data_IF_525450670633
#
_entry.id   IF_525450670633
#
_cell.length_a   1.000
_cell.length_b   1.000
_cell.length_c   1.000
_cell.angle_alpha   90.00
_cell.angle_beta   90.00
_cell.angle_gamma   90.00
#
_symmetry.space_group_name_H-M   'P 1'
#
loop_
_entity.id
_entity.type
_entity.pdbx_description
1 polymer ?
#
# COMPACT_ATOMS: atom_id res chain seq x y z
N UNK A 1 12.89 1.81 -2.61
CA UNK A 1 11.39 2.65 -2.92
C UNK A 1 10.53 1.63 -2.58
N UNK A 2 9.30 2.16 -2.29
CA UNK A 2 8.33 1.32 -2.32
C UNK A 2 6.89 1.55 -3.67
N UNK A 3 6.54 0.60 -4.33
CA UNK A 3 5.24 0.91 -5.00
C UNK A 3 4.23 0.20 -3.94
N UNK A 4 2.97 0.53 -4.25
CA UNK A 4 2.00 0.74 -3.75
C UNK A 4 1.19 -0.40 -4.92
N UNK A 5 0.63 -1.31 -4.25
CA UNK A 5 -0.11 -2.23 -4.95
C UNK A 5 -1.16 -1.48 -5.89
N UNK A 6 -2.10 -1.11 -5.38
CA UNK A 6 -3.13 0.21 -5.57
C UNK A 6 -2.86 1.34 -6.61
N UNK A 7 -1.94 1.89 -6.07
CA UNK A 7 -0.82 3.10 -6.83
C UNK A 7 -1.21 2.87 -8.15
N UNK A 8 -1.41 3.56 -9.16
CA UNK A 8 -1.14 3.50 -11.15
C UNK A 8 0.34 3.14 -11.14
N UNK A 9 0.15 2.39 -12.22
CA UNK A 9 2.02 2.19 -12.18
C UNK A 9 2.78 2.83 -13.26
N UNK A 10 2.05 3.59 -14.04
CA UNK A 10 2.43 4.53 -15.27
C UNK A 10 3.16 5.70 -14.19
N UNK A 11 2.43 6.51 -13.46
CA UNK A 11 2.76 7.23 -12.45
C UNK A 11 4.05 7.10 -11.91
N UNK A 12 4.01 5.94 -11.04
CA UNK A 12 5.45 5.39 -10.70
C UNK A 12 6.57 5.70 -11.19
N UNK A 13 6.41 4.55 -13.30
CA UNK A 13 7.48 4.42 -13.92
C UNK A 13 8.02 5.81 -14.29
N UNK A 14 6.70 6.77 -14.57
CA UNK A 14 7.06 7.62 -14.99
C UNK A 14 8.41 8.47 -13.70
N UNK A 15 7.65 8.69 -12.57
CA UNK A 15 8.57 9.25 -11.15
C UNK A 15 10.13 8.71 -11.61
N UNK A 16 10.45 7.34 -11.72
CA UNK A 16 11.52 6.57 -11.60
C UNK A 16 12.00 6.60 -12.78
N UNK A 17 11.64 6.97 -14.45
CA UNK A 17 12.72 7.45 -15.14
C UNK A 17 12.94 9.05 -15.08
N UNK A 18 11.92 9.32 -14.55
CA UNK A 18 12.79 10.99 -14.24
C UNK A 18 14.13 11.16 -13.55
N UNK A 19 13.51 9.87 -12.59
CA UNK A 19 15.37 10.10 -11.04
C UNK A 19 15.54 9.60 -11.89
N UNK A 20 16.21 8.12 -12.34
CA UNK A 20 16.82 8.02 -13.25
C UNK A 20 17.61 9.04 -13.67
N UNK A 21 17.12 9.31 -14.73
CA UNK A 21 17.62 10.76 -15.48
C UNK A 21 18.62 11.45 -15.09
N UNK A 22 17.86 12.05 -13.81
CA UNK A 22 18.50 13.28 -12.93
C UNK A 22 19.71 12.38 -12.74
N UNK A 23 19.74 11.39 -12.13
CA UNK A 23 21.12 10.91 -11.40
C UNK A 23 21.97 10.86 -12.88
N UNK A 24 21.17 10.20 -14.00
CA UNK A 24 22.30 10.07 -14.79
C UNK A 24 23.49 8.55 -14.70
N UNK A 25 23.70 7.86 -15.75
CA UNK A 25 24.49 6.78 -16.12
C UNK A 25 25.87 6.57 -15.76
N UNK A 26 26.29 7.52 -15.15
CA UNK A 26 28.00 7.90 -15.28
C UNK A 26 28.10 7.19 -13.40
N UNK A 27 27.57 6.78 -12.42
CA UNK A 27 27.34 7.32 -11.15
C UNK A 27 27.05 5.08 -10.69
N UNK A 28 28.49 4.59 -9.71
CA UNK A 28 27.29 3.51 -8.95
C UNK A 28 26.06 3.69 -8.12
N UNK A 29 24.91 3.28 -8.55
CA UNK A 29 23.49 3.74 -7.78
C UNK A 29 23.55 1.62 -7.48
N UNK A 30 23.23 1.26 -6.56
CA UNK A 30 22.11 0.27 -6.26
C UNK A 30 20.69 1.28 -5.74
N UNK A 31 20.08 0.17 -6.87
CA UNK A 31 18.38 0.17 -6.49
C UNK A 31 18.10 -0.99 -5.36
N UNK A 32 17.72 -0.32 -4.05
CA UNK A 32 16.47 -1.51 -3.46
C UNK A 32 15.14 -0.66 -3.36
N UNK A 33 14.34 -1.68 -3.90
CA UNK A 33 12.98 -1.79 -3.91
C UNK A 33 12.05 -2.87 -4.12
N UNK A 34 10.97 -2.53 -2.93
CA UNK A 34 9.36 -3.46 -3.06
C UNK A 34 8.39 -2.52 -4.33
N UNK A 35 8.70 -3.92 -4.87
CA UNK A 35 7.80 -3.05 -6.67
C UNK A 35 6.30 -3.81 -6.32
N UNK A 36 6.01 -4.67 -5.20
CA UNK A 36 4.65 -5.66 -5.28
C UNK A 36 4.25 -6.08 -6.98
N UNK A 37 5.40 -6.56 -7.36
CA UNK A 37 5.42 -7.18 -9.06
C UNK A 37 5.85 -8.78 -8.73
N UNK A 38 5.27 -9.72 -10.27
CA UNK A 38 6.09 -10.41 -10.44
C UNK A 38 7.10 -10.81 -11.14
N UNK A 39 8.53 -10.43 -11.00
CA UNK A 39 9.99 -10.54 -12.04
C UNK A 39 9.48 -12.10 -12.48
N UNK A 40 10.14 -11.71 -13.89
CA UNK A 40 10.47 -13.26 -14.37
C UNK A 40 9.00 -14.01 -15.44
N UNK A 41 8.09 -13.21 -14.93
CA UNK A 41 6.94 -13.40 -15.79
C UNK A 41 6.86 -12.56 -16.51
N UNK A 42 5.75 -12.77 -18.10
CA UNK A 42 5.56 -12.45 -19.06
C UNK A 42 4.69 -10.95 -18.78
N UNK A 43 4.26 -10.32 -17.57
CA UNK A 43 3.59 -9.55 -17.20
C UNK A 43 3.62 -8.05 -18.05
N UNK A 44 3.11 -7.49 -18.47
CA UNK A 44 3.88 -6.16 -19.67
C UNK A 44 4.48 -5.20 -18.45
N UNK A 45 3.60 -4.93 -17.09
CA UNK A 45 4.47 -4.19 -16.31
C UNK A 45 5.73 -4.62 -15.63
N UNK A 46 5.63 -5.70 -15.29
CA UNK A 46 7.25 -6.12 -15.04
C UNK A 46 8.12 -6.05 -16.17
N UNK A 47 8.05 -6.10 -17.74
CA UNK A 47 9.10 -6.35 -18.86
C UNK A 47 9.10 -4.55 -18.55
N UNK A 48 8.48 -3.68 -18.87
CA UNK A 48 8.39 -2.28 -19.16
C UNK A 48 9.31 -1.63 -18.25
N UNK A 49 8.97 -2.48 -16.54
CA UNK A 49 10.09 -1.96 -15.61
C UNK A 49 11.80 -2.21 -15.94
N UNK A 50 11.90 -3.81 -16.38
CA UNK A 50 13.04 -4.19 -16.64
C UNK A 50 13.53 -4.00 -17.57
N UNK A 51 12.67 -3.17 -18.91
CA UNK A 51 13.54 -2.37 -20.51
C UNK A 51 13.70 -1.28 -19.55
N UNK A 52 13.20 -0.01 -18.76
CA UNK A 52 13.56 1.30 -18.37
C UNK A 52 14.39 1.12 -17.26
N UNK A 53 14.84 0.03 -16.13
CA UNK A 53 16.01 0.27 -15.44
C UNK A 53 17.44 -0.42 -16.25
N UNK A 54 17.02 -1.41 -17.22
CA UNK A 54 18.18 -2.31 -18.31
C UNK A 54 18.74 -0.45 -19.21
N UNK A 55 17.64 0.49 -19.54
CA UNK A 55 17.95 1.37 -20.55
C UNK A 55 18.66 2.25 -19.64
N UNK A 56 19.30 2.40 -18.22
CA UNK A 56 20.00 3.10 -17.73
C UNK A 56 21.07 2.35 -16.92
N UNK A 57 21.28 0.83 -17.44
CA UNK A 57 22.41 0.07 -17.84
C UNK A 57 22.42 -0.54 -16.41
N UNK A 58 21.00 -0.51 -15.19
CA UNK A 58 21.20 -1.86 -14.42
C UNK A 58 20.82 -2.98 -14.50
N UNK A 59 21.27 -3.99 -13.81
CA UNK A 59 21.16 -5.29 -13.35
C UNK A 59 20.58 -6.07 -12.21
N UNK A 60 19.68 -6.88 -12.83
CA UNK A 60 18.77 -7.38 -11.26
C UNK A 60 20.08 -8.60 -10.90
N UNK A 61 20.39 -8.04 -9.89
CA UNK A 61 21.58 -8.76 -8.64
C UNK A 61 20.79 -9.76 -7.74
N UNK A 62 19.91 -9.31 -7.43
CA UNK A 62 19.03 -10.59 -6.56
C UNK A 62 17.78 -11.14 -7.17
N UNK A 63 18.28 -12.60 -7.57
CA UNK A 63 17.76 -13.08 -8.15
C UNK A 63 16.22 -14.39 -7.59
N UNK A 64 16.25 -14.08 -6.12
CA UNK A 64 15.77 -15.23 -4.77
C UNK A 64 14.84 -14.69 -4.94
N UNK A 65 13.48 -15.29 -4.41
CA UNK A 65 12.69 -14.67 -3.69
C UNK A 65 12.77 -14.29 -2.20
N UNK A 66 13.12 -13.30 -1.97
CA UNK A 66 12.68 -12.66 -0.89
C UNK A 66 12.08 -12.70 0.08
N UNK A 67 10.79 -13.25 0.23
CA UNK A 67 9.57 -14.12 0.59
C UNK A 67 9.64 -15.82 1.12
N UNK A 68 10.00 -16.21 0.48
CA UNK A 68 9.74 -18.14 0.20
C UNK A 68 10.73 -18.00 1.92
N UNK A 69 11.06 -17.97 2.97
CA UNK A 69 10.66 -18.07 4.45
C UNK A 69 9.38 -18.44 5.02
N UNK A 70 8.73 -17.24 4.57
CA UNK A 70 7.56 -16.84 5.33
C UNK A 70 6.41 -17.79 5.14
N UNK A 71 6.46 -18.34 3.60
CA UNK A 71 5.64 -19.42 3.73
C UNK A 71 6.13 -20.98 4.27
N UNK A 72 7.66 -21.40 3.95
CA UNK A 72 7.82 -22.54 4.82
C UNK A 72 7.25 -22.72 5.99
N UNK A 73 7.49 -21.71 6.95
CA UNK A 73 7.25 -21.29 8.23
C UNK A 73 5.79 -21.44 8.52
N UNK A 74 4.70 -20.80 7.54
CA UNK A 74 3.14 -20.75 7.61
C UNK A 74 2.45 -22.07 7.61
N UNK A 75 3.49 -22.85 6.30
CA UNK A 75 3.03 -24.01 5.63
C UNK A 75 3.56 -24.88 6.94
N UNK A 76 4.38 -25.31 7.73
CA UNK A 76 4.85 -26.05 8.53
C UNK A 76 4.24 -25.68 9.82
N UNK A 77 3.74 -24.88 9.85
CA UNK A 77 2.96 -24.32 11.37
C UNK A 77 1.62 -24.95 11.10
N UNK A 78 0.74 -24.88 10.01
CA UNK A 78 -0.51 -25.08 9.19
C UNK A 78 -0.29 -26.99 9.98
N UNK A 79 0.78 -27.59 9.01
CA UNK A 79 0.78 -29.17 9.34
C UNK A 79 1.20 -29.58 10.68
N UNK A 80 1.75 -28.82 11.98
CA UNK A 80 1.65 -29.30 12.82
C UNK A 80 0.04 -28.92 13.85
N UNK A 81 -0.47 -27.93 13.42
CA UNK A 81 -1.76 -27.65 13.52
C UNK A 81 -2.53 -28.62 13.83
N UNK A 82 -2.48 -29.23 12.08
CA UNK A 82 -3.74 -30.19 11.37
C UNK A 82 -3.16 -31.24 12.18
N UNK A 83 -2.08 -31.82 12.42
CA UNK A 83 -1.44 -32.91 13.19
C UNK A 83 -1.77 -32.61 14.86
N UNK A 84 -1.93 -32.09 15.49
CA UNK A 84 -2.12 -31.95 16.88
C UNK A 84 -3.76 -32.16 16.55
N UNK A 85 -4.84 -31.45 15.57
CA UNK A 85 -5.95 -31.77 15.55
C UNK A 85 -6.56 -33.31 15.19
N UNK A 86 -6.08 -33.88 14.35
CA UNK A 86 -6.20 -35.19 13.54
C UNK A 86 -5.76 -36.11 14.53
N UNK A 87 -4.60 -35.93 15.21
CA UNK A 87 -4.46 -36.48 16.71
C UNK A 87 -5.17 -36.65 18.15
N UNK A 88 -5.78 -35.64 17.88
CA UNK A 88 -6.46 -35.88 19.51
C UNK A 88 -7.44 -36.68 19.32
N UNK A 89 -7.99 -36.67 20.74
CA UNK A 89 -9.01 -37.68 21.02
C UNK A 89 -10.64 -36.85 20.99
N UNK A 90 -10.53 -35.22 21.37
CA UNK A 90 -11.34 -34.32 20.72
C UNK A 90 -10.81 -33.17 19.87
N UNK A 91 -11.01 -33.38 18.20
CA UNK A 91 -10.63 -32.38 17.32
C UNK A 91 -11.12 -30.79 17.64
N UNK A 92 -12.33 -31.15 17.94
CA UNK A 92 -13.24 -29.24 18.21
C UNK A 92 -12.45 -29.19 19.46
N UNK A 93 -12.51 -29.92 20.30
CA UNK A 93 -11.49 -28.89 21.84
C UNK A 93 -10.44 -28.84 21.31
N UNK A 94 -9.57 -29.36 20.37
CA UNK A 94 -8.19 -29.14 20.54
C UNK A 94 -8.19 -27.90 19.50
N UNK A 95 -8.97 -27.86 18.21
CA UNK A 95 -8.96 -26.14 17.55
C UNK A 95 -9.35 -25.17 17.80
N UNK A 96 -10.46 -25.47 19.04
CA UNK A 96 -10.91 -24.13 20.41
C UNK A 96 -9.64 -23.74 21.11
N UNK A 97 -8.71 -23.96 21.29
CA UNK A 97 -7.51 -24.37 22.26
C UNK A 97 -6.24 -23.61 21.40
N UNK A 98 -5.79 -24.01 19.95
CA UNK A 98 -5.25 -23.49 18.86
C UNK A 98 -5.67 -21.74 18.97
N UNK A 99 -6.85 -21.66 18.39
CA UNK A 99 -7.83 -19.96 18.49
C UNK A 99 -7.52 -19.32 19.71
N UNK A 100 -8.02 -20.18 20.98
CA UNK A 100 -7.46 -19.30 22.16
C UNK A 100 -6.36 -19.20 22.93
N UNK A 101 -5.30 -20.29 22.07
CA UNK A 101 -3.62 -19.46 22.10
C UNK A 101 -3.71 -18.22 21.15
N UNK A 102 -3.76 -18.28 20.34
CA UNK A 102 -3.92 -17.23 18.87
C UNK A 102 -4.10 -16.00 19.85
N UNK A 103 -5.48 -16.16 20.33
CA UNK A 103 -6.28 -14.79 20.55
C UNK A 103 -5.67 -13.83 21.92
N UNK A 104 -4.70 -14.65 22.52
CA UNK A 104 -4.12 -14.70 23.98
C UNK A 104 -3.41 -13.58 23.59
N UNK A 105 -2.45 -12.97 22.43
CA UNK A 105 -1.52 -12.11 21.99
C UNK A 105 -1.74 -10.50 22.08
N UNK A 106 -3.09 -10.47 21.82
CA UNK A 106 -3.49 -9.27 21.98
C UNK A 106 -4.23 -8.60 23.36
N UNK A 107 -3.83 -9.04 24.51
CA UNK A 107 -3.49 -8.09 25.60
C UNK A 107 -2.47 -7.84 25.72
N UNK A 108 -2.72 -6.49 25.05
CA UNK A 108 -1.61 -5.20 25.06
C UNK A 108 -0.57 -5.08 25.72
N UNK A 109 0.92 -5.82 25.34
CA UNK A 109 1.76 -4.69 26.01
C UNK A 109 1.26 -3.44 25.63
N UNK A 110 1.36 -2.44 26.85
CA UNK A 110 1.31 -0.92 26.52
C UNK A 110 2.68 -0.28 26.75
N UNK A 111 3.17 -1.06 25.48
CA UNK A 111 4.86 0.34 25.32
C UNK A 111 3.71 0.87 24.14
N UNK A 112 3.71 2.01 24.81
CA UNK A 112 3.22 3.07 24.40
C UNK A 112 4.12 3.62 22.91
N UNK A 113 3.63 3.69 22.37
CA UNK A 113 4.06 3.97 20.48
C UNK A 113 4.64 5.19 21.46
N UNK A 114 5.70 5.85 21.14
CA UNK A 114 6.00 7.37 21.12
C UNK A 114 4.92 8.57 20.76
N UNK A 115 4.34 7.92 19.53
CA UNK A 115 3.42 8.45 19.41
C UNK A 115 2.15 8.63 19.67
N UNK A 116 2.08 9.64 20.34
CA UNK A 116 0.44 10.02 20.57
C UNK A 116 -0.39 10.89 19.79
N UNK A 117 -1.79 10.24 20.04
CA UNK A 117 -3.18 11.04 19.36
C UNK A 117 -2.94 12.37 18.74
N UNK A 118 -2.08 13.04 19.45
CA UNK A 118 -1.58 14.93 18.71
C UNK A 118 -0.51 14.37 17.72
N UNK A 119 0.37 13.61 18.10
CA UNK A 119 1.71 13.61 17.31
C UNK A 119 0.48 13.31 15.56
N UNK A 120 0.10 12.65 15.66
CA UNK A 120 -0.89 12.40 14.79
C UNK A 120 -1.86 13.63 13.78
N UNK A 121 -1.94 14.19 14.67
CA UNK A 121 -2.93 14.93 14.62
C UNK A 121 -2.12 16.25 13.94
N UNK A 122 -1.28 16.55 14.61
CA UNK A 122 0.09 17.59 14.24
C UNK A 122 0.69 17.39 12.73
N UNK A 123 0.53 16.05 12.72
CA UNK A 123 1.43 16.17 11.39
C UNK A 123 0.33 16.05 10.11
N UNK A 124 -1.24 15.67 10.18
CA UNK A 124 -1.85 15.79 9.23
C UNK A 124 -2.77 17.76 9.23
N UNK A 125 -2.07 18.01 10.28
CA UNK A 125 -2.51 19.51 10.13
C UNK A 125 -1.56 20.39 9.47
N UNK A 126 -0.21 19.77 9.83
CA UNK A 126 0.95 20.41 8.81
C UNK A 126 0.83 20.50 7.55
N UNK A 127 0.45 19.12 7.12
CA UNK A 127 0.19 18.42 5.83
C UNK A 127 -0.86 19.27 5.01
N UNK A 128 -2.10 19.68 6.03
CA UNK A 128 -3.52 20.77 5.65
C UNK A 128 -2.54 22.27 5.38
N UNK A 129 -1.97 22.56 6.11
CA UNK A 129 -1.20 23.96 6.03
C UNK A 129 -0.14 24.39 4.87
N UNK A 130 0.46 23.12 4.83
CA UNK A 130 1.60 23.73 3.57
C UNK A 130 0.91 23.13 2.14
N UNK A 131 -0.09 22.35 2.08
CA UNK A 131 -1.35 22.80 0.88
C UNK A 131 -2.09 23.89 0.59
N UNK A 132 -2.49 24.16 1.60
CA UNK A 132 -3.28 25.87 2.19
C UNK A 132 -2.33 26.74 1.52
N UNK A 133 -0.94 27.06 2.12
CA UNK A 133 0.16 27.81 1.72
C UNK A 133 0.62 28.14 0.41
N UNK A 134 0.69 26.43 -0.20
CA UNK A 134 1.03 26.71 -1.32
C UNK A 134 -0.09 26.59 -2.89
N UNK A 135 -1.37 27.34 -2.55
CA UNK A 135 -2.63 27.40 -2.90
C UNK A 135 -2.10 28.82 -3.60
N UNK A 136 -2.29 28.90 -4.96
CA UNK A 136 -2.20 30.85 -5.26
C UNK A 136 -3.37 30.92 -4.93
N UNK A 137 -3.48 32.62 -4.16
CA UNK A 137 -4.73 33.08 -3.71
C UNK A 137 -5.72 33.74 -4.46
N UNK A 138 -6.90 32.73 -4.95
CA UNK A 138 -7.93 32.95 -5.91
C UNK A 138 -8.43 34.23 -6.05
N UNK A 139 -7.87 34.92 -6.88
CA UNK A 139 -8.55 36.63 -6.20
C UNK A 139 -10.02 36.40 -6.74
N UNK A 140 -10.33 35.41 -7.16
CA UNK A 140 -11.73 34.84 -7.89
C UNK A 140 -12.83 35.15 -6.29
N UNK A 141 -13.87 36.17 -6.47
CA UNK A 141 -14.71 36.17 -5.63
C UNK A 141 -15.96 34.85 -5.82
N UNK A 142 -15.86 34.21 -4.51
CA UNK A 142 -16.93 33.01 -4.50
C UNK A 142 -18.07 32.95 -5.17
N UNK A 143 -18.81 33.87 -5.12
CA UNK A 143 -20.00 34.73 -5.37
C UNK A 143 -20.04 34.69 -7.26
N UNK A 144 -19.15 35.19 -7.56
CA UNK A 144 -18.81 35.04 -9.07
C UNK A 144 -19.14 33.52 -9.91
N UNK A 145 -18.75 32.65 -9.36
CA UNK A 145 -18.71 31.26 -9.69
C UNK A 145 -20.22 30.79 -9.46
N UNK A 146 -20.93 31.06 -8.76
CA UNK A 146 -22.50 30.81 -8.43
C UNK A 146 -23.61 31.39 -9.83
N UNK A 147 -23.20 32.31 -10.36
CA UNK A 147 -23.61 33.61 -11.54
C UNK A 147 -23.99 32.77 -12.41
N UNK A 148 -22.70 31.38 -13.03
CA UNK A 148 -22.67 30.89 -14.01
C UNK A 148 -23.40 29.13 -13.45
N UNK A 149 -24.00 28.87 -12.78
CA UNK A 149 -24.44 28.01 -12.33
C UNK A 149 -26.04 27.78 -12.95
N UNK A 150 -26.35 27.04 -13.98
CA UNK A 150 -27.79 26.87 -14.60
C UNK A 150 -28.38 25.65 -13.42
N UNK A 151 -28.75 26.29 -12.16
CA UNK A 151 -29.07 25.47 -11.12
C UNK A 151 -30.81 25.19 -12.10
N UNK A 152 -30.96 23.80 -12.09
CA UNK A 152 -32.21 23.40 -12.32
C UNK A 152 -33.48 24.08 -11.35
N UNK A 153 -34.55 24.91 -11.63
CA UNK A 153 -35.35 25.06 -10.97
C UNK A 153 -36.35 23.62 -10.37
N UNK A 154 -35.91 23.08 -10.52
CA UNK A 154 -37.08 21.97 -9.85
C UNK A 154 -35.97 20.51 -8.65
N UNK A 155 -35.65 20.11 -7.66
CA UNK A 155 -35.26 19.24 -7.55
C UNK A 155 -36.51 18.61 -6.26
N UNK A 156 -36.39 17.26 -6.89
CA UNK A 156 -38.13 16.72 -6.60
C UNK A 156 -37.19 15.22 -5.95
N UNK A 157 -37.80 14.54 -4.81
CA UNK A 157 -37.49 13.51 -4.57
C UNK A 157 -38.29 12.02 -4.96
N UNK A 158 -37.84 11.04 -5.31
CA UNK A 158 -38.83 10.02 -5.52
C UNK A 158 -38.87 8.86 -4.70
N UNK A 159 -39.94 7.96 -4.02
CA UNK A 159 -39.74 7.07 -3.32
C UNK A 159 -39.59 6.03 -3.94
N UNK A 160 -38.64 5.26 -3.56
CA UNK A 160 -37.59 4.10 -3.92
C UNK A 160 -38.23 2.68 -3.14
N UNK A 161 -38.69 1.89 -3.73
CA UNK A 161 -39.41 0.87 -3.17
C UNK A 161 -38.48 -0.44 -3.80
N UNK A 162 -37.77 -1.59 -2.79
CA UNK A 162 -37.64 -2.61 -3.04
C UNK A 162 -38.35 -4.18 -2.97
N UNK A 163 -38.38 -4.58 -4.04
CA UNK A 163 -38.97 -5.98 -4.26
C UNK A 163 -38.06 -7.14 -4.04
#
# INVERSE_FOLDING_TARGET
>A
MYRSPTRHFNTFLLSLDSLLGGIGTNKRITLAADFNMHFGTFEALALRLCDIVAGFGMQQTIKKATRNHDWIIFSAKIAANDDYINSSSNPTKSMWRINNKNSGNMKGNNESSGLTSEDFNNYFLGIASEFVHGMEESDTEPLENLGHMDIPHHFSFHQVTFN
#
